data_IF_468143750200
#
_entry.id   IF_468143750200
#
_cell.length_a   1.000
_cell.length_b   1.000
_cell.length_c   1.000
_cell.angle_alpha   90.00
_cell.angle_beta   90.00
_cell.angle_gamma   90.00
#
_symmetry.space_group_name_H-M   'P 1'
#
loop_
_entity.id
_entity.type
_entity.pdbx_description
1 polymer ?
#
# COMPACT_ATOMS: atom_id res chain seq x y z
N UNK A 1 1.13 -6.06 -18.10
CA UNK A 1 0.04 -6.64 -17.17
C UNK A 1 -0.17 -5.63 -15.97
N UNK A 2 -1.39 -4.98 -16.07
CA UNK A 2 -1.68 -4.22 -15.18
C UNK A 2 -2.78 -4.67 -14.03
N UNK A 3 -1.97 -5.51 -12.67
CA UNK A 3 -3.18 -5.84 -11.86
C UNK A 3 -2.25 -5.32 -10.44
N UNK A 4 -1.92 -5.46 -9.41
CA UNK A 4 -4.05 -4.80 -8.95
C UNK A 4 -3.92 -4.14 -7.48
N UNK A 5 -5.53 -3.34 -7.74
CA UNK A 5 -5.10 -2.22 -6.12
C UNK A 5 -5.52 -2.96 -5.31
N UNK A 6 -4.80 -3.03 -3.94
CA UNK A 6 -5.33 -3.82 -2.65
C UNK A 6 -5.78 -1.90 -1.61
N UNK A 7 -6.82 -2.16 -1.52
CA UNK A 7 -7.19 -1.36 -0.06
C UNK A 7 -7.25 -2.01 1.13
N UNK A 8 -6.04 -2.02 1.48
CA UNK A 8 -5.26 -2.01 2.95
C UNK A 8 -5.98 -1.49 4.35
N UNK A 9 -6.79 -2.15 4.82
CA UNK A 9 -7.51 -1.44 6.36
C UNK A 9 -7.30 -1.41 7.90
N UNK A 10 -5.48 -2.18 7.53
CA UNK A 10 -4.81 -2.20 8.74
C UNK A 10 -3.63 -1.30 8.53
N UNK A 11 -2.80 -1.12 9.55
CA UNK A 11 -1.34 -0.18 9.29
C UNK A 11 -1.62 1.25 8.73
N UNK A 12 -2.68 1.47 8.51
CA UNK A 12 -3.37 2.80 8.06
C UNK A 12 -2.28 4.08 8.55
N UNK A 13 -1.79 4.36 9.84
CA UNK A 13 -0.97 4.84 10.35
C UNK A 13 0.33 6.37 8.92
N UNK A 14 0.79 5.12 8.64
CA UNK A 14 1.54 5.69 7.56
C UNK A 14 1.17 6.28 6.42
N UNK A 15 -0.77 6.05 5.97
CA UNK A 15 -1.21 6.68 4.93
C UNK A 15 -1.81 7.91 5.55
N UNK A 16 -2.02 7.82 6.76
CA UNK A 16 -2.53 9.21 7.31
C UNK A 16 -4.00 9.54 7.26
N UNK A 17 -4.47 8.24 7.05
CA UNK A 17 -6.49 7.95 6.53
C UNK A 17 -6.74 6.95 7.33
N UNK A 18 -8.30 6.25 7.55
CA UNK A 18 -8.87 4.90 7.68
C UNK A 18 -8.37 4.06 6.67
N UNK A 19 -7.60 3.93 5.46
CA UNK A 19 -7.40 3.17 4.37
C UNK A 19 -5.74 3.58 3.96
N UNK A 20 -5.53 2.13 3.35
CA UNK A 20 -4.25 2.16 2.60
C UNK A 20 -4.17 1.82 1.53
N UNK A 21 -4.40 2.94 0.33
CA UNK A 21 -4.39 2.74 -1.27
C UNK A 21 -3.32 2.22 -1.98
N UNK A 22 -2.80 1.20 -2.38
CA UNK A 22 -1.13 0.53 -3.15
C UNK A 22 -2.22 -0.52 -3.96
N UNK A 23 -0.97 -0.14 -4.75
CA UNK A 23 -0.59 -0.88 -6.19
C UNK A 23 0.42 -2.20 -5.96
N UNK A 24 0.20 -2.84 -6.44
CA UNK A 24 1.36 -4.16 -6.30
C UNK A 24 2.05 -4.35 -7.65
N UNK A 25 3.65 -3.79 -7.88
CA UNK A 25 4.28 -3.77 -8.76
C UNK A 25 5.72 -4.60 -8.62
N UNK A 26 5.72 -5.50 -9.86
CA UNK A 26 7.22 -5.89 -9.71
C UNK A 26 8.75 -5.18 -9.26
N UNK A 27 8.86 -5.22 -8.88
CA UNK A 27 10.32 -4.46 -8.17
C UNK A 27 11.39 -3.90 -9.32
N UNK A 28 11.73 -4.49 -10.22
CA UNK A 28 12.20 -4.02 -11.37
C UNK A 28 11.27 -3.14 -11.89
N UNK A 29 10.29 -3.04 -12.16
CA UNK A 29 9.49 -2.15 -12.40
C UNK A 29 9.47 -0.77 -12.17
N UNK A 30 9.91 -0.43 -11.20
CA UNK A 30 9.88 0.76 -10.79
C UNK A 30 10.92 1.39 -10.67
N UNK A 31 11.31 2.19 -10.60
CA UNK A 31 12.61 3.78 -10.95
C UNK A 31 12.40 4.64 -10.82
N UNK A 32 13.24 5.48 -9.30
CA UNK A 32 13.37 6.86 -8.88
C UNK A 32 14.45 7.75 -9.80
N UNK A 33 13.55 8.19 -10.60
CA UNK A 33 14.15 9.35 -11.62
C UNK A 33 14.84 10.66 -11.23
N UNK A 34 14.37 11.01 -10.04
CA UNK A 34 14.83 12.20 -9.63
C UNK A 34 14.50 11.89 -7.63
N UNK A 35 15.09 13.13 -6.71
CA UNK A 35 14.83 13.01 -5.67
C UNK A 35 15.63 11.78 -4.93
N UNK A 36 15.33 11.34 -3.45
CA UNK A 36 16.04 10.33 -2.67
C UNK A 36 14.87 10.21 -1.60
N UNK A 37 15.01 8.56 -1.52
CA UNK A 37 13.64 8.85 -0.46
C UNK A 37 14.27 8.23 1.14
N UNK A 38 13.50 8.39 2.07
CA UNK A 38 14.26 8.23 3.34
C UNK A 38 13.10 6.62 3.80
N UNK A 39 14.03 5.53 4.25
CA UNK A 39 13.55 4.24 4.68
C UNK A 39 13.51 4.62 6.01
N UNK A 40 12.00 3.81 6.64
CA UNK A 40 11.98 3.55 7.80
C UNK A 40 11.15 1.95 8.04
N UNK A 41 11.95 1.10 9.15
CA UNK A 41 11.91 -0.07 9.05
C UNK A 41 11.32 -0.85 10.26
N UNK A 42 10.11 -0.94 10.77
CA UNK A 42 10.02 -1.40 11.27
C UNK A 42 8.64 -2.82 11.47
N UNK A 43 8.36 -3.45 12.57
CA UNK A 43 7.25 -4.38 12.68
C UNK A 43 6.13 -3.76 12.66
N UNK A 44 4.73 -4.42 12.11
CA UNK A 44 3.80 -3.87 11.55
C UNK A 44 2.98 -4.34 12.90
N UNK A 45 3.42 -4.94 13.74
CA UNK A 45 2.48 -5.36 15.12
C UNK A 45 2.31 -7.06 14.94
N UNK A 46 2.02 -7.75 14.22
CA UNK A 46 2.26 -9.30 13.93
C UNK A 46 3.73 -10.13 13.75
N UNK A 47 4.54 -9.20 13.90
CA UNK A 47 5.78 -9.80 13.32
C UNK A 47 6.24 -9.59 12.24
N UNK A 48 6.02 -9.07 11.67
CA UNK A 48 5.96 -9.10 10.19
C UNK A 48 6.49 -7.53 9.80
N UNK A 49 8.07 -7.46 9.00
CA UNK A 49 8.70 -6.52 8.82
C UNK A 49 8.29 -5.78 7.57
N UNK A 50 8.06 -4.21 7.83
CA UNK A 50 7.87 -3.88 6.36
C UNK A 50 8.52 -2.52 6.68
N UNK A 51 8.91 -2.92 4.95
CA UNK A 51 10.16 -1.31 4.90
C UNK A 51 9.00 -0.16 4.18
N UNK A 52 9.32 0.63 4.68
CA UNK A 52 8.49 2.05 4.03
C UNK A 52 9.07 3.00 3.67
N UNK A 53 9.12 3.77 2.30
CA UNK A 53 9.83 4.28 1.92
C UNK A 53 8.82 6.08 1.84
N UNK A 54 9.76 7.09 2.20
CA UNK A 54 9.03 8.19 1.75
C UNK A 54 9.89 9.55 1.37
N UNK A 55 9.06 10.34 0.84
CA UNK A 55 10.25 11.55 -0.28
C UNK A 55 10.49 12.39 0.91
N UNK A 56 12.22 12.32 0.93
CA UNK A 56 13.06 12.76 2.47
C UNK A 56 12.83 14.46 2.48
N UNK A 57 12.27 14.89 1.20
CA UNK A 57 11.94 16.52 1.17
C UNK A 57 10.67 16.65 1.96
N UNK A 58 9.19 16.28 1.33
CA UNK A 58 8.06 16.76 2.14
C UNK A 58 7.35 15.21 3.04
N UNK A 59 8.13 14.41 2.99
CA UNK A 59 7.63 13.23 4.14
C UNK A 59 6.57 11.87 3.46
N UNK A 60 6.12 12.83 2.42
CA UNK A 60 5.14 11.92 1.24
C UNK A 60 5.38 10.18 1.27
N UNK A 61 4.18 9.82 1.65
CA UNK A 61 4.41 8.02 1.42
C UNK A 61 4.51 7.96 0.23
N UNK A 62 5.18 6.91 -0.17
CA UNK A 62 5.80 7.02 -1.94
C UNK A 62 5.52 5.06 -1.69
N UNK A 63 6.01 4.26 -0.82
CA UNK A 63 5.96 2.56 -1.26
C UNK A 63 6.22 2.15 0.44
N UNK A 64 5.44 0.69 0.43
CA UNK A 64 5.65 -0.50 1.01
C UNK A 64 6.30 -1.35 0.80
N UNK A 65 6.95 -2.58 1.77
CA UNK A 65 7.04 -3.52 1.30
C UNK A 65 7.41 -4.54 2.20
N UNK A 66 7.04 -6.15 2.24
CA UNK A 66 7.41 -6.82 3.69
C UNK A 66 8.43 -7.34 2.86
N UNK A 67 9.96 -7.85 4.84
CA UNK A 67 10.68 -8.33 4.15
C UNK A 67 10.96 -9.16 3.25
N UNK A 68 9.60 -10.16 3.52
CA UNK A 68 9.21 -11.85 2.79
C UNK A 68 9.42 -12.04 1.58
N UNK A 69 9.27 -10.38 0.93
CA UNK A 69 9.03 -10.45 -0.59
C UNK A 69 9.32 -8.93 -1.36
N UNK A 70 10.71 -8.60 -0.10
CA UNK A 70 11.49 -7.80 -0.71
C UNK A 70 12.20 -7.30 -2.19
N UNK A 71 12.33 -8.36 -2.43
CA UNK A 71 13.24 -8.99 -3.35
C UNK A 71 12.04 -9.04 -5.35
N UNK A 72 11.06 -8.80 -5.02
CA UNK A 72 9.77 -9.34 -5.57
C UNK A 72 8.94 -8.05 -5.80
N UNK A 73 8.82 -7.44 -5.29
CA UNK A 73 7.32 -6.72 -5.53
C UNK A 73 7.28 -5.47 -4.60
N UNK A 74 7.00 -4.32 -4.65
CA UNK A 74 6.49 -2.84 -4.10
C UNK A 74 5.31 -2.80 -4.16
N UNK A 75 4.44 -2.43 -3.22
CA UNK A 75 3.23 -1.64 -3.07
C UNK A 75 3.62 -0.06 -2.84
N UNK A 76 2.82 0.58 -3.64
CA UNK A 76 3.10 2.06 -4.24
C UNK A 76 1.57 2.21 -4.00
N UNK A 77 2.07 3.65 -2.98
CA UNK A 77 0.84 4.54 -1.97
C UNK A 77 0.20 5.08 -3.51
N UNK A 78 -0.86 4.87 -4.33
CA UNK A 78 -1.64 5.26 -5.67
C UNK A 78 -1.67 6.85 -5.28
N UNK A 79 -2.07 7.34 -4.01
CA UNK A 79 -2.51 8.51 -3.87
C UNK A 79 -1.00 9.60 -4.00
N UNK A 80 0.24 8.79 -4.07
CA UNK A 80 1.24 9.86 -5.35
C UNK A 80 1.37 9.78 -6.27
N UNK A 81 0.24 8.81 -6.93
CA UNK A 81 0.79 8.73 -8.91
C UNK A 81 0.23 10.27 -9.07
N UNK A 82 0.74 10.83 -10.29
CA UNK A 82 0.27 12.16 -11.06
C UNK A 82 -0.93 11.47 -11.53
N UNK A 83 -2.04 10.28 -12.32
CA UNK A 83 -3.19 9.99 -12.18
C UNK A 83 -3.49 8.92 -11.57
N UNK A 84 -4.05 9.19 -10.27
CA UNK A 84 -4.53 8.03 -9.66
C UNK A 84 -5.98 7.03 -10.33
N UNK A 85 -6.26 7.91 -10.69
CA UNK A 85 -7.74 7.03 -12.22
C UNK A 85 -7.00 6.08 -12.59
N UNK A 86 -5.98 5.83 -12.89
CA UNK A 86 -4.97 4.82 -13.93
C UNK A 86 -5.20 3.10 -13.28
N UNK A 87 -5.68 3.15 -12.12
CA UNK A 87 -5.38 2.23 -11.24
C UNK A 87 -6.73 1.81 -10.31
N UNK A 88 -7.80 1.89 -10.76
CA UNK A 88 -9.01 1.53 -9.43
C UNK A 88 -9.00 0.03 -9.17
N UNK A 89 -9.40 0.33 -7.83
CA UNK A 89 -9.55 -0.74 -6.48
C UNK A 89 -10.05 -1.83 -6.93
N UNK A 90 -9.38 -3.14 -6.56
CA UNK A 90 -9.68 -4.10 -7.19
C UNK A 90 -10.11 -5.02 -6.00
N UNK A 91 -10.08 -5.13 -4.94
CA UNK A 91 -10.48 -5.59 -3.70
C UNK A 91 -9.95 -4.75 -2.39
N UNK A 92 -10.23 -5.42 -1.29
CA UNK A 92 -10.24 -4.63 0.06
C UNK A 92 -9.62 -5.84 0.54
N UNK A 93 -9.04 -5.29 1.73
CA UNK A 93 -8.11 -6.55 2.55
C UNK A 93 -8.37 -6.30 4.02
N UNK A 94 -8.14 -6.83 4.68
CA UNK A 94 -8.39 -6.56 6.19
C UNK A 94 -9.77 -6.08 6.84
N UNK A 95 -10.78 -6.75 5.67
CA UNK A 95 -12.33 -5.78 6.22
C UNK A 95 -12.94 -5.66 7.47
N UNK A 96 -12.39 -6.95 8.36
CA UNK A 96 -12.31 -6.96 10.03
C UNK A 96 -12.07 -5.65 10.54
N UNK A 97 -11.37 -4.76 10.12
CA UNK A 97 -10.84 -3.32 11.11
C UNK A 97 -11.56 -1.97 10.25
N UNK A 98 -12.61 -2.87 9.13
CA UNK A 98 -13.04 -1.63 8.49
C UNK A 98 -13.71 -0.59 9.74
N UNK A 99 -13.31 0.93 9.80
CA UNK A 99 -14.25 1.13 10.87
C UNK A 99 -15.66 1.72 10.54
N UNK A 100 -16.31 1.40 11.15
CA UNK A 100 -17.90 1.24 11.17
C UNK A 100 -18.39 2.48 10.37
N UNK A 101 -18.06 3.39 9.86
CA UNK A 101 -18.51 4.40 9.36
C UNK A 101 -18.19 4.60 7.87
N UNK A 102 -17.10 3.74 7.62
CA UNK A 102 -17.07 4.08 6.20
C UNK A 102 -17.55 2.70 5.81
N UNK A 103 -18.08 3.39 4.54
CA UNK A 103 -18.96 2.34 2.98
C UNK A 103 -17.88 1.22 2.68
N UNK A 104 -17.97 -0.01 2.17
CA UNK A 104 -17.38 -0.94 1.27
C UNK A 104 -17.48 -0.46 -0.13
N UNK A 105 -16.04 -0.25 -1.03
CA UNK A 105 -16.58 -0.19 -2.19
C UNK A 105 -17.09 -1.07 -2.86
N UNK A 106 -18.17 -0.64 -3.83
CA UNK A 106 -19.15 -1.84 -4.61
C UNK A 106 -18.12 -2.29 -5.70
N UNK A 107 -18.46 -3.55 -5.94
CA UNK A 107 -17.64 -4.32 -7.41
C UNK A 107 -16.54 -4.70 -7.33
N UNK A 108 -16.05 -5.21 -5.96
CA UNK A 108 -14.93 -5.55 -5.77
C UNK A 108 -14.99 -6.94 -4.71
N UNK A 109 -13.78 -7.15 -4.44
CA UNK A 109 -13.90 -8.62 -3.55
C UNK A 109 -13.79 -7.83 -2.10
N UNK A 110 -13.65 -8.54 -1.08
CA UNK A 110 -14.00 -8.35 0.02
C UNK A 110 -13.39 -9.67 0.80
N UNK A 111 -11.92 -8.92 1.38
CA UNK A 111 -11.28 -10.33 2.40
C UNK A 111 -10.72 -9.68 3.80
N UNK A 112 -11.43 -10.68 4.81
CA UNK A 112 -10.90 -10.35 6.17
C UNK A 112 -9.55 -10.56 6.29
N UNK A 113 -8.83 -11.58 6.13
CA UNK A 113 -7.71 -11.42 5.98
C UNK A 113 -6.75 -11.95 4.96
N UNK A 114 -5.54 -12.48 4.67
CA UNK A 114 -4.65 -12.47 3.77
C UNK A 114 -4.91 -13.62 3.07
N UNK A 115 -5.24 -14.81 4.08
CA UNK A 115 -5.41 -15.93 3.80
C UNK A 115 -6.08 -16.57 3.51
N UNK A 116 -7.35 -15.64 3.37
CA UNK A 116 -8.80 -16.33 2.64
C UNK A 116 -8.71 -15.80 1.14
#
# INVERSE_FOLDING_TARGET
>A
MRRALLCVIVGIKAFGTNYGLTAKIPKDALRYTKGTTKEHVADNGSGAVLHREFCDNCGSFILEYGDAVKDKFRYICVGSLDDPEVLPPKGEFFCKSRVSWMPEIPNVFHKQEIKE
#
